data_IF_312553348686
#
_entry.id   IF_312553348686
#
_cell.length_a   1.000
_cell.length_b   1.000
_cell.length_c   1.000
_cell.angle_alpha   90.00
_cell.angle_beta   90.00
_cell.angle_gamma   90.00
#
_symmetry.space_group_name_H-M   'P 1'
#
loop_
_entity.id
_entity.type
_entity.pdbx_description
1 polymer ?
#
# COMPACT_ATOMS: atom_id res chain seq x y z
N UNK A 1 -32.49 12.82 12.08
CA UNK A 1 -32.29 11.62 11.22
C UNK A 1 -32.76 9.91 10.29
N UNK A 2 -33.63 11.12 9.76
CA UNK A 2 -34.49 10.49 8.53
C UNK A 2 -33.65 10.36 7.32
N UNK A 3 -33.32 11.29 7.25
CA UNK A 3 -32.19 11.86 6.29
C UNK A 3 -30.92 10.84 5.61
N UNK A 4 -30.42 10.59 6.82
CA UNK A 4 -29.15 9.98 6.95
C UNK A 4 -29.71 8.53 6.51
N UNK A 5 -31.00 7.56 6.90
CA UNK A 5 -31.24 6.13 6.55
C UNK A 5 -31.99 6.42 4.84
N UNK A 6 -32.07 7.54 4.37
CA UNK A 6 -32.54 7.53 3.46
C UNK A 6 -31.37 7.57 2.40
N UNK A 7 -30.64 8.36 2.38
CA UNK A 7 -29.35 8.34 1.44
C UNK A 7 -28.47 7.28 1.64
N UNK A 8 -28.28 6.50 2.74
CA UNK A 8 -28.01 5.42 2.60
C UNK A 8 -28.90 4.42 1.87
N UNK A 9 -30.22 4.08 1.93
CA UNK A 9 -31.02 3.73 1.22
C UNK A 9 -30.90 3.63 -0.42
N UNK A 10 -30.94 4.65 -0.68
CA UNK A 10 -30.73 5.39 -2.12
C UNK A 10 -29.51 4.89 -2.72
N UNK A 11 -27.98 5.08 -1.95
CA UNK A 11 -27.02 4.91 -2.41
C UNK A 11 -26.82 3.13 -2.28
N UNK A 12 -27.57 2.46 -1.18
CA UNK A 12 -27.68 1.32 -1.33
C UNK A 12 -28.12 0.52 -2.87
N UNK A 13 -29.70 1.06 -3.02
CA UNK A 13 -30.13 0.35 -4.43
C UNK A 13 -29.17 1.03 -5.51
N UNK A 14 -28.67 2.06 -5.93
CA UNK A 14 -27.37 2.82 -6.26
C UNK A 14 -26.31 1.34 -6.54
N UNK A 15 -26.20 1.50 -5.44
CA UNK A 15 -24.45 0.50 -5.52
C UNK A 15 -24.97 -0.89 -5.91
N UNK A 16 -26.29 -1.31 -6.13
CA UNK A 16 -26.80 -2.85 -6.29
C UNK A 16 -26.68 -2.82 -7.80
N UNK A 17 -27.09 -1.83 -8.27
CA UNK A 17 -27.61 -1.67 -9.55
C UNK A 17 -26.30 -1.78 -9.90
N UNK A 18 -25.24 -1.30 -9.41
CA UNK A 18 -23.76 -0.46 -10.35
C UNK A 18 -23.17 -2.08 -10.11
N UNK A 19 -23.34 -3.05 -9.19
CA UNK A 19 -22.46 -4.33 -8.94
C UNK A 19 -23.38 -5.43 -9.76
N UNK A 20 -24.34 -5.17 -10.03
CA UNK A 20 -24.73 -6.54 -10.58
C UNK A 20 -24.02 -7.20 -12.01
N UNK A 21 -23.48 -6.60 -12.54
CA UNK A 21 -22.08 -7.12 -13.20
C UNK A 21 -20.61 -7.23 -11.88
N UNK A 22 -20.19 -8.47 -12.22
CA UNK A 22 -18.95 -8.80 -10.54
C UNK A 22 -17.91 -7.91 -11.41
N UNK A 23 -17.28 -7.62 -12.48
CA UNK A 23 -16.31 -7.25 -13.20
C UNK A 23 -16.30 -5.45 -13.06
N UNK A 24 -17.94 -5.23 -12.89
CA UNK A 24 -17.84 -3.74 -12.79
C UNK A 24 -17.51 -3.24 -11.48
N UNK A 25 -17.77 -3.79 -10.28
CA UNK A 25 -17.05 -3.71 -9.22
C UNK A 25 -16.06 -3.65 -8.51
N UNK A 26 -14.94 -4.14 -9.48
CA UNK A 26 -13.38 -4.17 -9.44
C UNK A 26 -12.94 -3.13 -10.31
N UNK A 27 -13.32 -2.43 -11.08
CA UNK A 27 -12.66 -1.64 -12.12
C UNK A 27 -13.79 0.08 -11.47
N UNK A 28 -12.51 0.97 -10.89
CA UNK A 28 -13.36 2.19 -10.47
C UNK A 28 -13.86 3.45 -10.81
N UNK A 29 -13.05 3.42 -12.51
CA UNK A 29 -13.98 4.06 -13.48
C UNK A 29 -15.40 4.01 -13.73
N UNK A 30 -15.39 1.98 -14.43
CA UNK A 30 -16.55 2.35 -14.37
C UNK A 30 -18.35 1.96 -13.51
N UNK A 31 -17.34 2.02 -12.27
CA UNK A 31 -17.92 1.92 -11.40
C UNK A 31 -18.59 3.75 -10.70
N UNK A 32 -17.98 4.38 -10.77
CA UNK A 32 -18.05 5.64 -10.45
C UNK A 32 -19.28 5.59 -11.63
N UNK A 33 -18.80 5.78 -13.04
CA UNK A 33 -19.75 5.56 -14.38
C UNK A 33 -21.06 5.14 -14.03
N UNK A 34 -21.33 3.97 -13.54
CA UNK A 34 -22.65 3.18 -13.17
C UNK A 34 -23.37 4.04 -12.39
N UNK A 35 -22.55 4.17 -10.97
CA UNK A 35 -23.19 4.43 -9.75
C UNK A 35 -23.96 6.14 -9.94
N UNK A 36 -23.05 6.63 -10.80
CA UNK A 36 -23.96 7.71 -11.43
C UNK A 36 -24.73 8.00 -12.11
N UNK A 37 -24.70 7.23 -13.02
CA UNK A 37 -25.93 6.46 -14.10
C UNK A 37 -27.16 5.96 -13.14
N UNK A 38 -27.29 5.23 -12.27
CA UNK A 38 -28.38 4.38 -11.11
C UNK A 38 -28.47 5.82 -10.24
N UNK A 39 -27.79 6.65 -9.45
CA UNK A 39 -28.62 7.56 -8.71
C UNK A 39 -28.86 8.76 -10.18
N UNK A 40 -28.60 8.86 -10.80
CA UNK A 40 -29.66 9.81 -11.96
C UNK A 40 -28.80 11.28 -11.41
N UNK A 41 -29.63 12.67 -11.97
CA UNK A 41 -28.99 13.48 -11.63
C UNK A 41 -29.01 14.56 -10.56
N UNK A 42 -30.33 14.07 -9.76
CA UNK A 42 -30.60 14.88 -8.72
C UNK A 42 -29.81 14.22 -7.30
N UNK A 43 -29.97 13.32 -7.37
CA UNK A 43 -28.89 12.08 -6.28
C UNK A 43 -27.51 12.15 -6.31
N UNK A 44 -27.06 12.40 -7.44
CA UNK A 44 -25.71 12.19 -7.80
C UNK A 44 -24.93 13.32 -6.94
N UNK A 45 -25.38 14.57 -7.29
CA UNK A 45 -25.61 15.61 -6.59
C UNK A 45 -25.35 15.68 -5.18
N UNK A 46 -26.56 15.36 -4.77
CA UNK A 46 -26.75 15.31 -2.76
C UNK A 46 -25.73 14.08 -2.18
N UNK A 47 -25.60 12.91 -2.92
CA UNK A 47 -24.49 11.65 -2.21
C UNK A 47 -23.51 11.85 -2.99
N UNK A 48 -22.81 13.17 -3.42
CA UNK A 48 -21.52 12.70 -4.72
C UNK A 48 -20.41 12.08 -3.39
N UNK A 49 -20.44 12.80 -1.79
CA UNK A 49 -19.94 12.70 -1.16
C UNK A 49 -19.68 10.98 -0.62
N UNK A 50 -20.82 10.61 -0.30
CA UNK A 50 -20.94 8.97 -0.25
C UNK A 50 -20.36 8.38 -1.35
N UNK A 51 -21.18 8.40 -2.52
CA UNK A 51 -20.51 8.22 -3.99
C UNK A 51 -19.20 7.79 -4.18
N UNK A 52 -17.85 8.86 -3.99
CA UNK A 52 -16.48 8.88 -3.92
C UNK A 52 -16.17 7.86 -2.24
N UNK A 53 -16.82 8.67 -1.45
CA UNK A 53 -16.03 7.06 -0.38
C UNK A 53 -16.60 5.13 -0.71
N UNK A 54 -17.83 5.38 -1.73
CA UNK A 54 -17.79 4.40 -2.36
C UNK A 54 -16.89 3.33 -3.49
N UNK A 55 -16.58 4.42 -4.58
CA UNK A 55 -15.91 4.18 -5.33
C UNK A 55 -13.90 4.39 -4.60
N UNK A 56 -13.74 5.10 -3.48
CA UNK A 56 -12.54 4.72 -2.67
C UNK A 56 -12.34 3.71 -2.16
N UNK A 57 -13.62 3.12 -1.57
CA UNK A 57 -13.61 1.72 -1.23
C UNK A 57 -13.08 0.51 -2.33
N UNK A 58 -13.80 0.76 -3.33
CA UNK A 58 -13.32 -0.23 -4.56
C UNK A 58 -11.80 -0.34 -4.96
N UNK A 59 -11.27 1.44 -4.82
CA UNK A 59 -9.55 1.59 -5.27
C UNK A 59 -9.25 0.46 -4.54
N UNK A 60 -9.52 0.76 -2.91
CA UNK A 60 -8.67 -0.10 -2.00
C UNK A 60 -9.07 -1.81 -1.86
N UNK A 61 -9.76 -1.86 -2.77
CA UNK A 61 -10.19 -3.59 -3.46
C UNK A 61 -11.16 -4.22 -1.78
N UNK A 62 -12.00 -3.33 -1.40
CA UNK A 62 -12.71 -3.86 -0.31
C UNK A 62 -13.93 -4.80 -1.25
N UNK A 63 -14.38 -4.99 -2.19
CA UNK A 63 -15.40 -5.69 -2.94
C UNK A 63 -14.94 -7.27 -3.33
N UNK A 64 -13.44 -7.04 -3.51
CA UNK A 64 -12.75 -8.65 -3.57
C UNK A 64 -12.55 -9.04 -2.60
N UNK A 65 -12.26 -8.06 -1.28
CA UNK A 65 -11.93 -8.64 -0.03
C UNK A 65 -13.26 -9.59 0.60
N UNK A 66 -14.41 -8.62 0.70
CA UNK A 66 -15.52 -9.08 0.76
C UNK A 66 -16.03 -10.81 0.19
N UNK A 67 -15.09 -10.57 -0.94
CA UNK A 67 -15.94 -12.08 -1.56
C UNK A 67 -14.75 -13.03 -0.98
N UNK A 68 -13.81 -12.93 -0.95
CA UNK A 68 -12.43 -13.74 -0.80
C UNK A 68 -12.36 -14.41 0.39
N UNK A 69 -12.92 -13.58 1.62
CA UNK A 69 -12.91 -14.08 2.99
C UNK A 69 -13.87 -15.34 3.38
N UNK A 70 -13.44 -16.39 3.28
CA UNK A 70 -14.52 -17.37 3.94
C UNK A 70 -14.06 -18.51 4.55
N UNK A 71 -15.22 -18.30 6.14
CA UNK A 71 -15.81 -17.36 6.27
C UNK A 71 -15.76 -16.44 6.54
N UNK A 72 -17.12 -14.86 6.24
CA UNK A 72 -17.25 -14.01 6.61
C UNK A 72 -17.94 -13.68 7.88
N UNK A 73 -17.35 -13.20 8.80
CA UNK A 73 -17.21 -13.05 10.00
C UNK A 73 -17.76 -11.30 10.00
N UNK A 74 -18.26 -11.13 11.87
CA UNK A 74 -18.66 -10.08 12.21
C UNK A 74 -17.29 -9.14 12.48
N UNK A 75 -16.78 -9.75 13.02
CA UNK A 75 -14.91 -9.45 13.53
C UNK A 75 -14.08 -9.56 11.96
N UNK A 76 -14.61 -10.29 10.96
CA UNK A 76 -13.50 -9.86 9.95
C UNK A 76 -14.03 -8.52 8.86
N UNK A 77 -15.51 -8.37 9.23
CA UNK A 77 -16.15 -6.70 8.99
C UNK A 77 -15.60 -5.94 9.56
N UNK A 78 -15.51 -5.74 11.25
CA UNK A 78 -15.13 -4.57 11.39
C UNK A 78 -13.45 -4.36 11.58
N UNK A 79 -12.69 -5.79 11.10
CA UNK A 79 -10.91 -5.31 10.67
C UNK A 79 -11.04 -4.96 9.35
N UNK A 80 -11.92 -5.32 8.56
CA UNK A 80 -11.85 -4.92 7.17
C UNK A 80 -11.75 -2.66 7.10
N UNK A 81 -13.06 -2.92 8.01
CA UNK A 81 -14.04 -1.54 8.28
C UNK A 81 -12.39 -0.67 9.03
N UNK A 82 -11.79 -1.04 9.73
CA UNK A 82 -10.49 -0.42 10.42
C UNK A 82 -9.07 -0.19 9.48
N UNK A 83 -8.78 -1.16 8.60
CA UNK A 83 -8.25 -1.20 7.75
C UNK A 83 -8.67 -0.54 6.76
N UNK A 84 -9.59 0.06 5.94
CA UNK A 84 -9.85 1.06 5.26
C UNK A 84 -9.79 2.72 6.04
N UNK A 85 -10.39 2.20 7.18
CA UNK A 85 -10.00 3.87 7.98
C UNK A 85 -8.43 4.19 7.87
N UNK A 86 -7.58 3.00 8.10
CA UNK A 86 -6.48 3.56 8.24
C UNK A 86 -5.92 3.70 6.39
N UNK A 87 -6.07 2.75 5.52
CA UNK A 87 -5.64 3.81 4.57
C UNK A 87 -5.87 5.08 3.76
N UNK A 88 -7.52 5.32 4.20
CA UNK A 88 -7.42 6.41 3.36
C UNK A 88 -7.53 7.95 4.67
N UNK A 89 -7.48 7.37 6.26
CA UNK A 89 -7.78 8.35 6.91
C UNK A 89 -9.24 8.89 7.31
N UNK A 90 -9.87 8.02 6.93
CA UNK A 90 -11.47 8.30 7.25
C UNK A 90 -11.42 8.28 8.80
N UNK A 91 -12.70 8.84 9.57
CA UNK A 91 -13.47 8.29 10.25
C UNK A 91 -13.88 6.77 10.65
N UNK A 92 -14.17 6.15 12.03
CA UNK A 92 -14.31 5.27 11.95
C UNK A 92 -15.90 5.17 11.48
N UNK A 93 -16.75 5.65 11.56
CA UNK A 93 -18.06 5.84 11.09
C UNK A 93 -17.87 5.48 9.70
N UNK A 94 -17.59 6.60 9.31
CA UNK A 94 -17.61 6.43 7.94
C UNK A 94 -17.00 5.61 6.91
N UNK A 95 -16.02 4.72 7.31
CA UNK A 95 -15.07 3.73 7.25
C UNK A 95 -16.46 2.08 7.26
N UNK A 96 -17.08 2.20 8.47
CA UNK A 96 -17.79 1.10 8.95
C UNK A 96 -19.11 1.55 8.01
N UNK A 97 -19.73 2.66 7.78
CA UNK A 97 -20.87 2.69 7.03
C UNK A 97 -20.51 2.14 5.17
N UNK A 98 -19.17 2.63 4.66
CA UNK A 98 -18.73 2.57 3.72
C UNK A 98 -19.13 1.22 3.39
N UNK A 99 -18.18 0.03 4.47
CA UNK A 99 -18.03 -1.44 4.39
C UNK A 99 -19.18 -1.85 4.78
N UNK A 100 -20.35 -1.29 5.32
CA UNK A 100 -21.99 -1.57 5.46
C UNK A 100 -22.32 -1.86 4.33
N UNK A 101 -22.54 -0.56 3.57
CA UNK A 101 -22.71 -0.58 1.88
C UNK A 101 -22.54 -1.16 1.21
N UNK A 102 -21.27 -1.94 1.11
CA UNK A 102 -20.32 -3.09 0.22
C UNK A 102 -20.92 -4.53 0.48
N UNK A 103 -20.78 -4.40 1.97
CA UNK A 103 -21.31 -6.14 1.98
C UNK A 103 -22.74 -6.08 1.84
N UNK A 104 -24.13 -4.91 2.25
CA UNK A 104 -25.29 -5.48 2.14
C UNK A 104 -25.51 -4.97 0.78
N UNK A 105 -24.82 -4.73 -0.20
CA UNK A 105 -25.25 -4.83 -1.89
C UNK A 105 -24.19 -6.22 -2.31
N UNK A 106 -23.49 -6.78 -1.63
CA UNK A 106 -22.71 -7.84 -2.50
C UNK A 106 -23.77 -9.03 -1.87
N UNK A 107 -24.77 -8.90 -0.96
CA UNK A 107 -25.98 -9.93 0.03
C UNK A 107 -25.59 -10.54 1.16
N UNK A 108 -24.16 -9.81 2.03
CA UNK A 108 -23.80 -9.66 3.30
C UNK A 108 -25.24 -8.87 4.29
N UNK A 109 -26.01 -8.65 3.85
CA UNK A 109 -26.61 -7.81 4.42
C UNK A 109 -27.26 -7.68 6.11
N UNK A 110 -27.29 -8.78 6.76
CA UNK A 110 -28.20 -9.57 7.98
C UNK A 110 -26.38 -9.65 8.62
N UNK A 111 -25.73 -10.11 7.63
CA UNK A 111 -23.91 -10.26 8.81
C UNK A 111 -23.31 -8.84 8.91
N UNK A 112 -23.99 -7.26 8.04
CA UNK A 112 -23.39 -6.10 7.87
C UNK A 112 -24.59 -5.29 8.93
N UNK A 113 -25.50 -5.88 9.27
CA UNK A 113 -26.52 -5.35 10.23
C UNK A 113 -26.10 -5.92 11.78
N UNK A 114 -25.88 -7.04 12.10
CA UNK A 114 -25.35 -7.64 12.96
C UNK A 114 -23.96 -7.12 13.93
N UNK A 115 -22.83 -6.98 12.71
CA UNK A 115 -21.72 -6.27 12.84
C UNK A 115 -21.22 -5.13 13.30
N UNK A 116 -22.47 -4.01 13.03
CA UNK A 116 -22.70 -2.08 13.54
C UNK A 116 -24.34 -2.30 13.73
N UNK A 117 -24.74 -2.96 15.10
CA UNK A 117 -25.99 -2.21 15.25
C UNK A 117 -26.53 -1.13 15.27
N UNK A 118 -27.47 -0.72 14.85
CA UNK A 118 -28.19 1.17 14.58
C UNK A 118 -28.43 1.46 16.23
N UNK A 119 -27.79 2.21 16.81
CA UNK A 119 -28.09 2.39 18.19
C UNK A 119 -29.78 3.00 18.22
N UNK A 120 -30.65 1.76 18.45
CA UNK A 120 -32.28 1.97 18.48
C UNK A 120 -32.84 0.72 18.07
N UNK A 121 -32.16 -0.18 17.73
CA UNK A 121 -33.13 -2.00 17.58
C UNK A 121 -32.50 -2.85 18.87
N UNK A 122 -32.79 -2.83 20.14
CA UNK A 122 -32.85 -3.30 20.94
C UNK A 122 -33.95 -4.84 20.37
N UNK A 123 -33.68 -5.42 19.64
CA UNK A 123 -34.58 -6.84 19.26
C UNK A 123 -34.19 -7.58 20.78
N UNK A 124 -35.36 -8.19 21.66
CA UNK A 124 -34.71 -8.91 22.94
C UNK A 124 -33.86 -10.47 22.42
N UNK A 125 -32.41 -10.47 23.26
CA UNK A 125 -32.08 -11.66 23.10
C UNK A 125 -32.66 -12.30 24.07
N UNK A 126 -33.92 -13.81 24.15
CA UNK A 126 -34.50 -14.49 24.80
C UNK A 126 -33.16 -14.96 25.98
N UNK A 127 -33.64 -15.23 26.89
CA UNK A 127 -32.71 -15.45 28.05
C UNK A 127 -31.72 -16.63 28.09
N UNK A 128 -30.30 -16.08 28.53
CA UNK A 128 -30.16 -17.29 29.17
C UNK A 128 -29.75 -17.23 31.19
N UNK A 129 -30.15 -18.09 31.82
CA UNK A 129 -30.52 -17.76 33.53
C UNK A 129 -29.75 -17.36 34.07
N UNK A 130 -29.95 -16.37 35.19
CA UNK A 130 -29.22 -15.38 35.99
C UNK A 130 -28.23 -16.19 36.40
N UNK A 131 -26.71 -15.83 36.82
CA UNK A 131 -26.29 -16.53 38.57
C UNK A 131 -25.07 -14.95 38.51
N UNK A 132 -25.44 -13.89 39.11
CA UNK A 132 -24.82 -13.17 39.98
C UNK A 132 -24.27 -13.72 41.40
N UNK A 133 -23.62 -13.39 42.23
CA UNK A 133 -23.21 -12.33 42.81
C UNK A 133 -22.02 -11.45 42.79
N UNK A 134 -22.33 -10.47 43.61
CA UNK A 134 -21.04 -9.22 43.51
C UNK A 134 -20.34 -9.06 44.45
N UNK A 135 -18.75 -8.62 44.52
CA UNK A 135 -18.14 -7.87 45.59
C UNK A 135 -17.24 -6.95 44.81
N UNK A 136 -17.42 -5.57 44.37
CA UNK A 136 -17.09 -4.57 45.83
C UNK A 136 -15.54 -3.98 45.01
N UNK A 137 -16.01 -2.27 45.82
CA UNK A 137 -14.95 -1.46 45.23
C UNK A 137 -13.62 -1.02 46.12
N UNK A 138 -12.59 -0.79 45.99
CA UNK A 138 -11.77 0.28 46.96
C UNK A 138 -10.04 0.79 45.93
N UNK A 139 -9.44 1.58 46.44
CA UNK A 139 -9.90 2.91 46.12
C UNK A 139 -8.95 4.21 45.88
N UNK A 140 -9.41 5.23 45.91
CA UNK A 140 -8.68 6.22 45.13
C UNK A 140 -7.48 6.89 46.64
N UNK A 141 -5.82 6.63 46.80
CA UNK A 141 -4.96 7.40 47.38
C UNK A 141 -4.29 8.11 46.94
N UNK A 142 -4.30 9.37 46.65
CA UNK A 142 -3.70 10.88 46.86
C UNK A 142 -2.24 10.92 47.55
N UNK A 143 -1.30 11.07 47.27
CA UNK A 143 -0.11 11.43 47.97
C UNK A 143 0.79 12.42 47.34
N UNK A 144 0.48 13.82 47.54
CA UNK A 144 1.10 15.02 47.84
C UNK A 144 2.58 15.15 47.24
N UNK A 145 2.96 16.25 46.62
CA UNK A 145 4.12 17.07 46.42
C UNK A 145 5.09 17.32 47.70
N UNK A 146 5.81 18.28 47.59
CA UNK A 146 7.32 18.72 46.62
C UNK A 146 8.39 18.67 47.33
N UNK A 147 9.54 19.02 46.65
CA UNK A 147 10.99 19.06 47.35
C UNK A 147 11.60 19.69 46.33
N UNK A 148 11.90 21.08 47.09
CA UNK A 148 12.84 21.94 46.51
C UNK A 148 14.10 22.07 46.34
N UNK A 149 15.08 22.63 45.85
CA UNK A 149 16.32 23.49 45.84
C UNK A 149 17.41 23.18 46.89
N UNK A 150 18.60 23.32 46.70
CA UNK A 150 19.68 24.33 46.26
C UNK A 150 21.04 24.04 45.87
N UNK A 151 22.15 24.32 44.89
CA UNK A 151 23.12 24.61 44.69
C UNK A 151 24.56 24.05 45.46
N UNK A 152 25.33 23.79 44.51
CA UNK A 152 27.04 24.11 44.86
C UNK A 152 27.57 24.22 43.62
N UNK A 153 28.73 25.81 43.59
CA UNK A 153 29.68 26.22 42.91
C UNK A 153 30.68 25.35 43.55
N UNK A 154 31.59 25.39 42.66
CA UNK A 154 33.48 25.78 43.03
C UNK A 154 34.00 26.02 41.95
N UNK A 155 35.06 26.46 42.13
CA UNK A 155 35.54 28.03 42.48
C UNK A 155 36.30 28.53 41.42
N UNK A 156 36.55 30.12 41.40
CA UNK A 156 37.43 31.20 40.41
C UNK A 156 38.79 30.46 40.31
N UNK A 157 39.78 30.30 39.61
CA UNK A 157 40.85 30.26 38.98
C UNK A 157 41.02 31.85 39.05
N UNK A 158 42.73 32.24 38.72
CA UNK A 158 42.99 33.59 38.71
C UNK A 158 43.06 34.25 36.94
N UNK A 159 43.07 35.64 37.36
CA UNK A 159 43.10 35.99 35.79
C UNK A 159 44.04 35.47 34.86
N UNK A 160 43.93 35.48 33.36
CA UNK A 160 44.48 34.82 32.27
C UNK A 160 44.85 36.52 31.62
N UNK A 161 46.36 36.70 31.38
CA UNK A 161 47.00 37.61 30.89
C UNK A 161 46.75 38.23 29.53
N UNK A 162 46.88 39.31 28.89
CA UNK A 162 45.84 39.84 27.46
C UNK A 162 47.04 38.93 26.65
N UNK A 163 45.79 38.61 26.03
CA UNK A 163 46.36 37.89 24.35
C UNK A 163 46.92 38.76 23.69
N UNK A 164 48.49 38.03 23.22
CA UNK A 164 48.79 38.30 22.02
C UNK A 164 48.37 38.10 20.91
N UNK A 165 47.75 39.24 19.86
CA UNK A 165 47.38 38.68 18.50
C UNK A 165 47.81 37.66 17.40
N UNK A 166 47.40 36.59 17.36
CA UNK A 166 48.40 35.35 16.56
C UNK A 166 47.88 36.05 14.88
N UNK A 167 48.57 35.58 14.01
CA UNK A 167 48.30 35.57 12.82
C UNK A 167 47.36 34.77 11.99
N UNK A 168 46.48 35.35 11.47
CA UNK A 168 45.00 34.46 10.82
C UNK A 168 45.63 32.96 10.24
N UNK A 169 44.90 31.99 10.08
CA UNK A 169 45.61 30.78 9.25
C UNK A 169 45.28 31.59 7.70
N UNK A 170 45.78 31.36 6.59
CA UNK A 170 45.23 31.28 5.18
C UNK A 170 44.61 31.00 4.90
N UNK A 171 43.68 31.47 3.90
CA UNK A 171 42.25 31.23 3.34
C UNK A 171 42.34 29.93 2.76
N UNK A 172 41.63 28.85 3.53
CA UNK A 172 41.31 27.71 3.08
C UNK A 172 40.57 27.37 1.73
N UNK A 173 40.79 26.19 1.43
CA UNK A 173 40.17 25.99 -0.23
C UNK A 173 38.16 26.20 0.45
N UNK A 174 38.11 27.41 -0.48
CA UNK A 174 36.57 27.86 -0.58
C UNK A 174 36.00 26.52 -0.33
N UNK A 175 34.46 26.81 -0.30
CA UNK A 175 33.30 25.52 0.01
C UNK A 175 33.26 25.31 -1.56
N UNK A 176 33.53 23.99 -1.92
CA UNK A 176 32.86 23.19 -3.22
C UNK A 176 31.46 23.49 -3.71
N UNK A 177 31.16 23.80 -4.63
CA UNK A 177 30.19 24.27 -4.84
C UNK A 177 29.11 22.82 -4.69
N UNK A 178 28.18 23.23 -3.99
CA UNK A 178 27.32 21.59 -3.28
C UNK A 178 27.01 21.22 -5.02
N UNK A 179 27.08 19.36 -4.61
CA UNK A 179 27.21 19.46 -6.14
C UNK A 179 25.36 19.08 -6.07
N UNK A 180 24.96 18.87 -7.21
CA UNK A 180 23.14 18.40 -7.27
C UNK A 180 22.84 17.47 -6.17
N UNK A 181 21.64 17.87 -5.58
CA UNK A 181 21.55 17.35 -3.95
C UNK A 181 20.45 15.99 -4.83
N UNK A 182 21.33 15.29 -4.70
CA UNK A 182 20.54 13.72 -4.94
C UNK A 182 19.18 13.71 -4.54
N UNK A 183 18.45 14.32 -4.86
CA UNK A 183 16.99 14.26 -4.59
C UNK A 183 16.19 12.82 -4.90
N UNK A 184 15.62 12.33 -3.91
CA UNK A 184 15.38 10.82 -4.04
C UNK A 184 13.65 11.25 -4.53
N UNK A 185 12.85 10.62 -5.26
CA UNK A 185 11.77 10.62 -6.10
C UNK A 185 10.76 10.24 -4.47
N UNK A 186 9.54 10.92 -4.37
CA UNK A 186 8.98 10.33 -3.01
C UNK A 186 8.43 9.36 -3.26
N UNK A 187 8.30 8.36 -1.77
CA UNK A 187 7.95 6.94 -1.37
C UNK A 187 6.61 6.72 -2.15
N UNK A 188 6.28 6.00 -3.12
CA UNK A 188 4.61 5.33 -3.53
C UNK A 188 4.39 5.21 -2.21
N UNK A 189 2.94 5.49 -2.31
CA UNK A 189 1.96 5.11 -0.89
C UNK A 189 1.68 3.77 -0.80
N UNK A 190 1.84 2.65 -1.73
CA UNK A 190 1.67 1.18 -1.42
C UNK A 190 2.99 0.79 -1.19
N UNK A 191 4.24 1.28 -1.03
CA UNK A 191 5.59 1.00 -0.64
C UNK A 191 5.86 1.75 0.68
N UNK A 192 4.84 2.59 1.35
CA UNK A 192 5.01 3.21 2.81
C UNK A 192 5.65 2.49 3.39
N UNK A 193 4.88 0.88 3.16
CA UNK A 193 5.08 -0.25 4.35
C UNK A 193 7.18 -0.65 4.95
N UNK A 194 8.13 0.28 3.46
CA UNK A 194 9.57 0.02 3.16
C UNK A 194 10.20 1.37 3.41
N UNK A 195 9.93 1.60 4.93
CA UNK A 195 10.47 3.01 5.39
C UNK A 195 12.23 2.45 5.62
N UNK A 196 12.32 1.29 5.81
CA UNK A 196 13.39 0.85 5.84
C UNK A 196 13.85 -0.60 5.31
N UNK A 197 15.68 -0.55 4.81
CA UNK A 197 15.63 -1.87 4.42
C UNK A 197 15.90 -3.29 5.64
N UNK A 198 16.06 -4.42 5.15
CA UNK A 198 15.96 -5.72 6.36
C UNK A 198 17.04 -5.39 6.82
N UNK A 199 17.88 -4.85 7.05
CA UNK A 199 18.86 -4.75 8.18
C UNK A 199 18.51 -3.16 8.86
N UNK A 200 17.39 -2.44 8.95
CA UNK A 200 16.65 -1.58 9.82
C UNK A 200 16.59 0.04 9.37
N UNK A 201 18.02 -0.10 8.16
CA UNK A 201 18.65 0.80 8.05
C UNK A 201 17.78 1.88 7.29
N UNK A 202 17.30 3.30 7.17
CA UNK A 202 16.24 4.29 6.61
C UNK A 202 16.38 4.01 5.32
N UNK A 203 15.37 3.97 4.34
CA UNK A 203 15.19 4.05 2.66
C UNK A 203 15.55 5.55 2.36
N UNK A 204 16.13 5.70 1.45
CA UNK A 204 16.24 6.83 0.32
C UNK A 204 15.41 6.96 -0.12
N UNK A 205 15.03 5.75 -1.00
CA UNK A 205 14.41 5.46 -1.58
C UNK A 205 13.59 4.33 -2.16
N UNK A 206 12.34 4.05 -2.74
CA UNK A 206 11.88 3.33 -3.04
C UNK A 206 11.12 3.10 -4.29
N UNK A 207 11.22 2.16 -5.14
CA UNK A 207 10.45 1.91 -6.35
C UNK A 207 9.60 0.43 -6.55
N UNK A 208 9.03 0.06 -7.57
CA UNK A 208 8.38 -0.80 -7.89
C UNK A 208 9.32 -1.47 -8.69
N UNK A 209 9.72 -2.61 -9.26
CA UNK A 209 10.61 -3.45 -9.79
C UNK A 209 10.48 -4.79 -10.41
N UNK A 210 11.22 -5.32 -10.77
CA UNK A 210 10.69 -6.70 -11.88
C UNK A 210 11.94 -7.45 -11.65
N UNK A 211 12.41 -8.30 -10.82
CA UNK A 211 13.64 -9.21 -10.95
C UNK A 211 13.31 -10.63 -11.77
N UNK A 212 14.56 -10.74 -12.67
CA UNK A 212 14.39 -12.69 -13.33
C UNK A 212 14.41 -12.11 -15.02
N UNK A 213 13.65 -12.92 -15.81
CA UNK A 213 13.70 -12.50 -16.88
C UNK A 213 13.66 -11.40 -17.31
N UNK A 214 13.93 -10.94 -18.84
CA UNK A 214 13.91 -10.04 -19.64
C UNK A 214 12.34 -9.01 -19.89
N UNK A 215 11.82 -8.15 -19.11
CA UNK A 215 10.19 -8.04 -19.47
C UNK A 215 9.94 -7.75 -20.80
N UNK A 216 11.15 -7.52 -22.14
CA UNK A 216 10.59 -7.25 -22.83
C UNK A 216 10.79 -8.93 -23.71
N UNK A 217 11.67 -9.65 -23.50
CA UNK A 217 11.77 -11.20 -23.67
C UNK A 217 10.35 -11.84 -23.39
N UNK A 218 10.08 -11.84 -21.97
CA UNK A 218 8.31 -11.77 -22.03
C UNK A 218 7.08 -11.84 -22.36
N UNK A 219 7.00 -10.47 -22.82
CA UNK A 219 6.54 -9.71 -23.66
C UNK A 219 6.42 -10.65 -25.32
N UNK A 220 7.61 -10.61 -25.52
CA UNK A 220 7.49 -11.07 -26.93
C UNK A 220 7.39 -12.19 -26.89
N UNK A 221 7.88 -12.89 -26.22
CA UNK A 221 7.32 -14.80 -25.91
C UNK A 221 6.02 -14.86 -25.70
N UNK A 222 5.54 -13.82 -24.94
CA UNK A 222 3.97 -13.92 -24.73
C UNK A 222 2.97 -13.91 -26.06
N UNK A 223 3.51 -12.79 -27.05
CA UNK A 223 2.79 -12.37 -27.87
C UNK A 223 2.97 -13.48 -28.97
N UNK A 224 4.49 -13.74 -29.57
CA UNK A 224 4.69 -14.85 -29.96
C UNK A 224 3.71 -16.34 -29.71
N UNK A 225 3.65 -16.71 -28.47
CA UNK A 225 2.70 -17.50 -27.83
C UNK A 225 0.95 -17.37 -28.12
N UNK A 226 0.75 -16.25 -27.83
CA UNK A 226 -0.65 -15.70 -28.28
C UNK A 226 -1.05 -16.27 -29.68
N UNK A 227 0.12 -15.39 -30.10
CA UNK A 227 0.05 -15.73 -32.31
C UNK A 227 -0.10 -17.21 -32.82
N UNK A 228 0.72 -17.91 -32.16
CA UNK A 228 0.78 -19.18 -32.20
C UNK A 228 -0.63 -19.77 -31.56
N UNK A 229 -1.31 -19.42 -30.74
CA UNK A 229 -1.99 -20.14 -30.53
C UNK A 229 -3.28 -19.83 -31.15
N UNK A 230 -3.54 -18.72 -31.23
CA UNK A 230 -5.02 -18.07 -32.41
C UNK A 230 -4.80 -18.35 -33.65
N UNK A 231 -3.99 -18.46 -34.31
CA UNK A 231 -3.73 -19.09 -35.66
C UNK A 231 -3.87 -20.59 -35.82
N UNK A 232 -3.97 -21.68 -35.16
CA UNK A 232 -4.84 -22.94 -35.34
C UNK A 232 -6.17 -22.74 -34.83
N UNK A 233 -6.75 -22.26 -34.01
CA UNK A 233 -8.32 -21.75 -33.70
C UNK A 233 -8.99 -21.20 -34.62
N UNK A 234 -8.18 -20.15 -35.48
CA UNK A 234 -8.28 -19.32 -36.71
C UNK A 234 -9.04 -20.49 -38.00
N UNK A 235 -7.87 -21.65 -38.34
CA UNK A 235 -7.29 -22.38 -39.38
C UNK A 235 -8.50 -23.87 -39.16
N UNK A 236 -8.00 -24.67 -38.11
CA UNK A 236 -8.83 -25.91 -37.75
C UNK A 236 -9.62 -26.19 -36.79
N UNK A 237 -10.02 -25.26 -36.35
CA UNK A 237 -11.85 -25.20 -35.65
C UNK A 237 -11.74 -25.74 -34.38
N UNK A 238 -13.06 -26.68 -33.67
CA UNK A 238 -12.88 -26.43 -32.00
C UNK A 238 -11.93 -27.98 -31.78
N UNK A 239 -11.77 -28.32 -32.49
CA UNK A 239 -10.46 -29.36 -32.61
C UNK A 239 -9.24 -28.91 -31.90
N UNK A 240 -8.64 -27.62 -31.86
CA UNK A 240 -7.41 -27.09 -31.56
C UNK A 240 -7.43 -27.08 -29.99
N UNK A 241 -8.55 -26.93 -29.40
CA UNK A 241 -8.46 -26.62 -27.95
C UNK A 241 -7.15 -27.15 -26.79
N UNK A 242 -7.13 -28.26 -27.32
CA UNK A 242 -5.34 -29.08 -26.74
C UNK A 242 -4.04 -28.00 -26.52
N UNK A 243 -3.87 -27.53 -27.47
CA UNK A 243 -2.80 -26.97 -27.85
C UNK A 243 -3.17 -25.24 -27.06
N UNK A 244 -4.54 -25.03 -26.75
CA UNK A 244 -4.19 -23.48 -26.16
C UNK A 244 -4.16 -24.06 -24.50
N UNK A 245 -4.29 -25.07 -23.89
CA UNK A 245 -4.25 -25.53 -22.80
C UNK A 245 -2.54 -25.51 -22.27
N UNK A 246 -1.96 -26.39 -23.27
CA UNK A 246 -0.39 -26.03 -23.33
C UNK A 246 0.33 -24.75 -23.26
N UNK A 247 -0.16 -23.85 -24.33
CA UNK A 247 -0.29 -22.35 -24.30
C UNK A 247 -0.32 -21.53 -23.13
N UNK A 248 -1.35 -21.64 -22.80
CA UNK A 248 -1.73 -21.28 -21.30
C UNK A 248 -0.70 -21.42 -20.72
N UNK A 249 -0.70 -22.76 -19.93
CA UNK A 249 0.35 -23.56 -18.99
C UNK A 249 2.05 -22.65 -19.16
N UNK A 250 2.33 -22.61 -20.61
CA UNK A 250 3.44 -21.81 -21.11
C UNK A 250 3.65 -20.43 -20.84
N UNK A 251 2.62 -19.91 -20.73
CA UNK A 251 2.72 -18.16 -20.50
C UNK A 251 2.77 -18.29 -19.01
N UNK A 252 2.04 -19.25 -18.19
CA UNK A 252 1.76 -19.00 -16.60
C UNK A 252 3.12 -19.23 -16.36
N UNK A 253 3.73 -20.22 -17.01
CA UNK A 253 5.28 -20.52 -16.68
C UNK A 253 6.06 -19.27 -16.46
N UNK A 254 6.39 -18.98 -17.95
CA UNK A 254 7.49 -17.86 -18.34
C UNK A 254 6.99 -16.61 -17.17
N UNK A 255 5.32 -16.36 -17.16
CA UNK A 255 5.08 -14.92 -16.17
C UNK A 255 5.65 -15.25 -14.73
N UNK A 256 5.44 -16.72 -14.21
CA UNK A 256 6.25 -17.47 -13.07
C UNK A 256 7.51 -17.01 -12.67
N UNK A 257 8.16 -16.64 -13.93
CA UNK A 257 9.78 -16.14 -13.57
C UNK A 257 10.51 -14.88 -13.51
N UNK A 258 9.03 -14.23 -13.30
CA UNK A 258 9.19 -12.20 -13.17
C UNK A 258 8.57 -12.72 -11.67
N UNK A 259 9.24 -11.68 -10.78
CA UNK A 259 9.14 -11.76 -9.01
C UNK A 259 8.84 -10.26 -9.56
N UNK A 260 8.04 -9.82 -9.04
CA UNK A 260 7.36 -8.72 -8.82
C UNK A 260 7.88 -8.32 -7.53
N UNK A 261 8.35 -6.83 -6.87
CA UNK A 261 9.06 -6.73 -5.53
C UNK A 261 9.12 -5.24 -5.68
N UNK A 262 9.42 -4.92 -4.28
CA UNK A 262 10.01 -3.43 -4.32
C UNK A 262 11.46 -3.80 -4.60
N UNK A 263 12.01 -2.10 -4.74
CA UNK A 263 13.44 -2.08 -5.37
C UNK A 263 13.74 -0.95 -3.55
N UNK A 264 14.77 -1.33 -3.03
CA UNK A 264 14.62 0.02 -1.48
C UNK A 264 16.23 0.38 -1.68
N UNK A 265 16.88 1.64 -1.88
CA UNK A 265 17.69 2.41 -1.47
C UNK A 265 18.18 2.61 -0.57
N UNK A 266 18.88 2.47 -0.29
CA UNK A 266 19.74 2.73 1.10
C UNK A 266 21.31 3.11 0.89
N UNK A 267 21.63 3.77 2.33
CA UNK A 267 22.79 4.35 2.28
C UNK A 267 24.31 3.59 1.93
N UNK A 268 23.60 2.14 1.84
CA UNK A 268 24.64 1.02 1.78
C UNK A 268 24.68 0.23 0.75
N UNK A 269 23.11 0.38 0.30
CA UNK A 269 23.09 -0.63 -0.91
C UNK A 269 21.64 -0.41 -1.71
N UNK A 270 21.57 -1.26 -2.41
CA UNK A 270 20.20 -1.61 -3.55
C UNK A 270 19.79 -2.86 -2.78
N UNK A 271 18.39 -3.16 -2.52
CA UNK A 271 17.90 -4.32 -2.08
C UNK A 271 16.79 -4.66 -2.73
N UNK A 272 16.34 -5.65 -2.91
CA UNK A 272 15.10 -6.16 -3.87
C UNK A 272 14.74 -6.69 -3.01
N UNK A 273 13.60 -6.85 -2.69
CA UNK A 273 12.50 -7.74 -1.68
C UNK A 273 11.24 -7.72 -2.48
N UNK A 274 10.67 -9.55 -2.60
CA UNK A 274 10.14 -9.66 -3.77
C UNK A 274 8.70 -9.94 -2.91
N UNK A 275 7.81 -9.57 -3.50
CA UNK A 275 6.18 -9.40 -2.60
C UNK A 275 5.15 -10.76 -3.69
N UNK A 276 4.23 -11.09 -2.64
CA UNK A 276 3.46 -12.22 -3.57
C UNK A 276 2.56 -11.17 -4.89
N UNK A 277 2.11 -12.43 -5.65
CA UNK A 277 1.46 -11.25 -7.11
C UNK A 277 0.66 -10.41 -6.41
N UNK A 278 -0.21 -10.60 -5.15
CA UNK A 278 -0.91 -9.51 -4.96
C UNK A 278 -0.18 -8.12 -4.15
N UNK A 279 0.76 -8.19 -4.09
CA UNK A 279 1.78 -7.14 -3.40
C UNK A 279 1.32 -6.63 -2.31
N UNK A 280 0.58 -7.92 -1.40
CA UNK A 280 0.20 -7.49 0.06
C UNK A 280 1.55 -8.15 0.47
N UNK A 281 1.77 -9.14 0.46
CA UNK A 281 2.99 -9.73 1.70
C UNK A 281 4.62 -9.77 1.06
N UNK A 282 5.66 -9.16 1.82
CA UNK A 282 7.07 -8.84 0.84
C UNK A 282 7.03 -10.71 1.56
N UNK A 283 7.84 -11.15 0.39
CA UNK A 283 8.89 -12.29 1.04
C UNK A 283 10.01 -12.13 1.31
N UNK A 284 10.52 -11.44 2.60
CA UNK A 284 11.84 -11.44 3.05
C UNK A 284 13.20 -12.58 3.06
N UNK A 285 12.76 -13.20 3.06
CA UNK A 285 13.19 -14.34 3.02
C UNK A 285 14.04 -14.86 1.23
N UNK A 286 13.47 -14.02 0.60
CA UNK A 286 13.64 -14.19 -0.80
C UNK A 286 14.18 -13.05 -1.48
N UNK A 287 14.68 -11.97 -0.81
CA UNK A 287 15.23 -10.61 -0.44
C UNK A 287 16.74 -10.83 -1.39
N UNK A 288 17.44 -9.65 -1.97
CA UNK A 288 18.97 -10.17 -1.88
C UNK A 288 19.20 -8.27 -2.61
N UNK A 289 20.44 -8.20 -2.08
CA UNK A 289 20.53 -6.77 -2.09
C UNK A 289 22.26 -7.05 -2.80
N UNK A 290 22.69 -5.50 -2.97
CA UNK A 290 24.17 -5.22 -3.64
C UNK A 290 24.75 -4.14 -3.17
N UNK A 291 26.25 -4.04 -2.41
CA UNK A 291 26.58 -2.77 -2.28
C UNK A 291 26.64 -1.74 -2.92
N UNK A 292 26.43 -0.56 -2.85
CA UNK A 292 26.59 -0.19 -4.21
C UNK A 292 28.04 -0.07 -5.09
N UNK A 293 28.97 -0.08 -4.50
CA UNK A 293 30.29 -1.09 -5.28
C UNK A 293 29.95 -1.66 -6.41
N UNK A 294 29.25 -2.88 -6.34
CA UNK A 294 28.68 -3.85 -7.13
C UNK A 294 27.19 -3.50 -7.94
N UNK A 295 26.83 -2.53 -7.63
CA UNK A 295 25.66 -2.28 -8.49
C UNK A 295 25.91 -1.36 -9.77
N UNK A 296 25.50 -2.19 -11.07
CA UNK A 296 25.44 -1.70 -12.18
C UNK A 296 24.14 -1.25 -12.55
N UNK A 297 24.49 0.38 -13.30
CA UNK A 297 23.18 0.64 -13.36
C UNK A 297 23.05 1.03 -15.36
N UNK A 298 21.94 0.21 -15.70
CA UNK A 298 22.16 0.36 -17.66
C UNK A 298 20.63 1.30 -17.70
N UNK A 299 20.89 2.37 -17.97
CA UNK A 299 19.36 3.42 -18.03
C UNK A 299 18.94 3.02 -19.51
N UNK A 300 17.68 2.89 -19.59
CA UNK A 300 16.81 3.31 -21.03
C UNK A 300 15.19 3.07 -20.96
N UNK A 301 14.65 2.49 -21.82
CA UNK A 301 13.06 2.50 -21.44
C UNK A 301 12.72 1.85 -20.70
N UNK A 302 13.22 0.48 -20.52
CA UNK A 302 13.29 -0.15 -19.15
C UNK A 302 14.41 -0.17 -18.80
N UNK A 303 14.69 0.58 -17.70
CA UNK A 303 16.11 0.24 -17.20
C UNK A 303 16.44 -0.88 -15.97
N UNK A 304 17.44 -1.33 -16.45
CA UNK A 304 18.20 -2.86 -15.52
C UNK A 304 19.21 -2.29 -14.95
N UNK A 305 18.78 -2.68 -13.41
CA UNK A 305 19.86 -2.85 -12.55
C UNK A 305 20.34 -4.09 -12.13
N UNK A 306 21.69 -4.39 -11.91
CA UNK A 306 22.52 -5.83 -11.60
C UNK A 306 23.03 -5.64 -10.35
N UNK A 307 22.25 -6.31 -9.51
CA UNK A 307 22.39 -6.47 -7.99
C UNK A 307 22.91 -8.18 -8.15
N UNK A 308 24.45 -7.89 -6.97
CA UNK A 308 24.94 -9.50 -7.17
C UNK A 308 24.62 -10.31 -7.97
N UNK A 309 24.89 -10.35 -9.12
CA UNK A 309 24.84 -10.74 -10.69
C UNK A 309 23.33 -11.20 -10.94
N UNK A 310 22.06 -10.90 -9.81
CA UNK A 310 20.95 -10.88 -10.51
C UNK A 310 20.36 -9.73 -11.35
N UNK A 311 19.38 -9.49 -11.91
CA UNK A 311 18.47 -8.74 -13.15
C UNK A 311 17.14 -7.96 -12.02
N UNK A 312 17.24 -6.99 -12.20
CA UNK A 312 16.60 -6.21 -11.79
C UNK A 312 15.81 -5.50 -12.82
N UNK A 313 14.51 -4.82 -13.26
CA UNK A 313 14.26 -4.00 -14.04
C UNK A 313 13.02 -2.92 -13.46
N UNK A 314 13.31 -1.66 -14.06
CA UNK A 314 12.57 -0.49 -13.48
C UNK A 314 11.76 0.30 -15.08
N UNK A 315 10.41 0.04 -14.65
CA UNK A 315 10.13 1.15 -15.46
C UNK A 315 10.04 2.50 -15.99
N UNK A 316 9.42 2.61 -16.77
CA UNK A 316 9.51 4.06 -17.36
C UNK A 316 9.54 4.94 -16.41
N UNK A 317 8.01 4.78 -15.78
CA UNK A 317 7.37 5.68 -14.74
C UNK A 317 8.39 6.03 -13.52
N UNK A 318 9.55 5.09 -13.30
CA UNK A 318 10.44 5.40 -12.26
C UNK A 318 11.59 6.22 -12.61
N UNK A 319 11.85 6.67 -13.48
CA UNK A 319 13.18 7.00 -14.08
C UNK A 319 13.87 7.75 -13.14
N UNK A 320 13.40 8.70 -12.93
CA UNK A 320 14.19 9.38 -11.66
C UNK A 320 14.93 8.96 -10.80
N UNK A 321 14.19 7.57 -10.11
CA UNK A 321 14.75 6.53 -9.00
C UNK A 321 16.30 6.29 -10.02
N UNK A 322 15.83 5.36 -10.92
CA UNK A 322 17.14 4.86 -11.80
C UNK A 322 18.09 5.71 -11.78
N UNK A 323 17.85 7.23 -12.30
CA UNK A 323 18.92 8.23 -12.26
C UNK A 323 19.93 8.77 -10.79
N UNK A 324 18.74 8.62 -9.93
CA UNK A 324 19.40 8.68 -8.68
C UNK A 324 20.53 7.72 -8.07
N UNK A 325 19.86 6.57 -8.31
CA UNK A 325 21.25 5.20 -8.45
C UNK A 325 21.88 5.27 -9.32
N UNK A 326 22.15 5.86 -10.58
CA UNK A 326 23.03 5.59 -10.96
C UNK A 326 24.25 6.44 -10.59
N UNK A 327 23.74 7.99 -10.54
CA UNK A 327 24.50 8.98 -10.14
C UNK A 327 25.43 8.30 -8.39
N UNK A 328 24.12 7.67 -7.59
CA UNK A 328 24.89 7.21 -6.31
C UNK A 328 26.01 5.87 -6.39
N UNK A 329 25.77 5.11 -7.70
CA UNK A 329 26.74 3.78 -7.98
C UNK A 329 28.13 4.88 -8.56
N UNK A 330 27.86 5.64 -9.44
CA UNK A 330 29.13 6.33 -9.60
C UNK A 330 29.87 7.22 -8.77
N UNK A 331 29.59 7.85 -8.06
CA UNK A 331 29.94 8.42 -6.72
C UNK A 331 30.79 7.42 -6.05
N UNK A 332 30.45 6.26 -5.79
CA UNK A 332 31.03 5.10 -4.95
C UNK A 332 32.30 4.34 -5.79
N UNK A 333 32.20 4.77 -6.70
CA UNK A 333 33.46 3.67 -7.80
C UNK A 333 35.00 5.21 -7.94
#
# INVERSE_FOLDING_TARGET
>A
MQDVSEDFRTMLAALRVAVATPADADRPGRLRQRLDEALGPEDSVRLRRLAHQVVAASEENLPHDLRRITPLTTQSLQRLSEDLAAARGWSSEAAQRTTQLWASALGFGDLAASSWPRDGSSAPPSAPPSAFPPAAPLPLSATLLPGARPAATPPAGPPPGPPRPSPGPPPGPGPRPPGPALSWPPVPKNLARHTANLAGEPALGVTLAYAGMSLPLCVALGVAMTVVLCLPILVIGAAGGMLSIVAIGGAKLLVSGLRRGALVASTNGLEFTPYDTSLRKPKPDQSFGAVWSQVTVEEGRVSVLRLAGRRVQVGPRNRAFVAAAAARARSVR
#
